data_IF_224768833253
#
_entry.id   IF_224768833253
#
_cell.length_a   1.000
_cell.length_b   1.000
_cell.length_c   1.000
_cell.angle_alpha   90.00
_cell.angle_beta   90.00
_cell.angle_gamma   90.00
#
_symmetry.space_group_name_H-M   'P 1'
#
loop_
_entity.id
_entity.type
_entity.pdbx_description
1 polymer ?
#
# COMPACT_ATOMS: atom_id res chain seq x y z
N UNK A 1 13.57 -34.34 13.62
CA UNK A 1 11.96 -33.44 13.89
C UNK A 1 12.60 -32.02 14.19
N UNK A 2 13.05 -31.52 12.73
CA UNK A 2 13.44 -29.93 13.39
C UNK A 2 13.27 -29.72 11.72
N UNK A 3 12.44 -29.89 10.71
CA UNK A 3 12.31 -29.36 9.38
C UNK A 3 10.71 -28.93 9.67
N UNK A 4 9.98 -29.21 10.08
CA UNK A 4 8.15 -28.64 9.99
C UNK A 4 8.26 -27.32 10.87
N UNK A 5 8.73 -26.96 11.44
CA UNK A 5 8.54 -25.65 11.96
C UNK A 5 9.58 -24.23 11.16
N UNK A 6 11.16 -25.19 10.24
CA UNK A 6 11.86 -24.53 9.66
C UNK A 6 10.46 -23.94 8.00
N UNK A 7 9.79 -25.43 7.39
CA UNK A 7 8.96 -25.20 6.67
C UNK A 7 8.30 -24.31 6.58
N UNK A 8 7.80 -24.25 7.42
CA UNK A 8 6.71 -23.51 8.33
C UNK A 8 7.13 -21.78 8.15
N UNK A 9 7.84 -21.25 8.68
CA UNK A 9 8.44 -20.09 8.60
C UNK A 9 9.22 -20.10 7.22
N UNK A 10 9.49 -20.74 6.04
CA UNK A 10 9.89 -20.62 4.99
C UNK A 10 8.66 -20.42 4.27
N UNK A 11 7.45 -20.90 4.12
CA UNK A 11 6.19 -20.65 3.85
C UNK A 11 5.87 -19.17 4.04
N UNK A 12 5.28 -19.29 5.27
CA UNK A 12 5.10 -17.67 5.54
C UNK A 12 5.96 -16.45 5.05
N UNK A 13 7.23 -16.66 5.01
CA UNK A 13 8.06 -15.57 4.22
C UNK A 13 7.86 -15.06 3.06
N UNK A 14 7.76 -16.77 1.92
CA UNK A 14 7.09 -16.10 0.63
C UNK A 14 5.51 -15.99 0.42
N UNK A 15 4.84 -15.85 1.41
CA UNK A 15 3.65 -15.59 1.42
C UNK A 15 4.07 -14.11 1.69
N UNK A 16 4.48 -13.68 2.69
CA UNK A 16 4.86 -12.02 2.75
C UNK A 16 5.20 -11.67 1.62
N UNK A 17 6.49 -12.46 1.32
CA UNK A 17 7.42 -11.45 -0.21
C UNK A 17 5.94 -11.25 -1.35
N UNK A 18 5.17 -12.21 -1.96
CA UNK A 18 4.48 -12.15 -2.70
C UNK A 18 3.83 -11.10 -2.63
N UNK A 19 3.06 -10.88 -1.16
CA UNK A 19 1.77 -9.90 -0.45
C UNK A 19 2.95 -8.52 -1.14
N UNK A 20 4.12 -8.31 -0.39
CA UNK A 20 5.21 -7.35 -0.32
C UNK A 20 5.03 -6.69 -1.77
N UNK A 21 5.57 -7.99 -3.01
CA UNK A 21 5.57 -7.18 -4.13
C UNK A 21 4.41 -7.03 -5.01
N UNK A 22 3.06 -7.35 -4.77
CA UNK A 22 1.95 -6.35 -4.98
C UNK A 22 1.58 -7.76 -6.01
N UNK A 23 1.67 -8.57 -5.82
CA UNK A 23 1.48 -10.33 -6.80
C UNK A 23 -0.25 -10.69 -6.34
N UNK A 24 -0.63 -10.22 -4.64
CA UNK A 24 -1.99 -10.14 -4.56
C UNK A 24 -2.77 -9.61 -4.67
N UNK A 25 -2.75 -8.53 -5.64
CA UNK A 25 -3.61 -7.64 -5.80
C UNK A 25 -4.92 -7.80 -6.66
N UNK A 26 -5.04 -8.98 -6.92
CA UNK A 26 -6.73 -9.48 -7.57
C UNK A 26 -7.43 -9.77 -6.42
N UNK A 27 -7.57 -9.65 -5.06
CA UNK A 27 -8.27 -9.79 -4.02
C UNK A 27 -8.66 -8.41 -3.38
N UNK A 28 -10.13 -7.66 -3.95
CA UNK A 28 -10.41 -6.63 -2.81
C UNK A 28 -10.75 -6.67 -1.98
N UNK A 29 -10.90 -8.42 -1.57
CA UNK A 29 -10.74 -8.83 0.03
C UNK A 29 -9.44 -8.45 0.89
N UNK A 30 -9.21 -7.65 1.16
CA UNK A 30 -8.07 -7.44 2.26
C UNK A 30 -8.70 -8.47 3.64
N UNK A 31 -8.39 -10.14 3.21
CA UNK A 31 -8.44 -10.94 4.31
C UNK A 31 -7.36 -10.46 5.20
N UNK A 32 -8.71 -10.21 6.29
CA UNK A 32 -8.15 -9.98 7.61
C UNK A 32 -6.61 -10.63 8.28
N UNK A 33 -5.14 -10.20 7.83
CA UNK A 33 -4.09 -10.54 8.25
C UNK A 33 -4.23 -11.08 9.66
N UNK A 34 -3.96 -12.44 9.88
CA UNK A 34 -4.16 -13.43 11.32
C UNK A 34 -2.27 -13.31 11.89
N UNK A 35 -1.97 -13.44 12.69
CA UNK A 35 -0.90 -13.30 12.92
C UNK A 35 -0.22 -14.96 13.42
N UNK A 36 0.95 -15.43 12.49
CA UNK A 36 0.88 -17.19 12.41
C UNK A 36 1.60 -16.89 14.12
N UNK A 37 0.49 -18.00 14.37
CA UNK A 37 0.91 -18.44 16.33
C UNK A 37 1.74 -19.80 15.63
N UNK A 38 2.08 -20.52 16.59
CA UNK A 38 2.68 -21.95 16.64
C UNK A 38 4.18 -22.61 16.06
N UNK A 39 4.87 -20.97 15.22
CA UNK A 39 5.90 -21.82 14.51
C UNK A 39 7.14 -21.74 15.34
N UNK A 40 7.47 -21.44 16.64
CA UNK A 40 8.87 -21.41 17.20
C UNK A 40 9.54 -20.26 16.82
N UNK A 41 11.29 -20.25 17.57
CA UNK A 41 11.75 -19.74 17.43
C UNK A 41 12.69 -19.48 15.91
N UNK A 42 12.28 -17.90 15.20
CA UNK A 42 12.77 -17.80 14.24
C UNK A 42 14.32 -18.58 13.65
N UNK A 43 14.26 -19.83 12.56
CA UNK A 43 16.11 -20.20 12.18
C UNK A 43 17.10 -19.16 11.79
N UNK A 44 18.09 -19.35 12.63
CA UNK A 44 19.05 -17.98 12.21
C UNK A 44 19.58 -17.78 10.71
N UNK A 45 19.80 -19.13 9.71
CA UNK A 45 19.27 -18.66 8.27
C UNK A 45 18.51 -17.92 7.89
N UNK A 46 17.35 -17.80 8.44
CA UNK A 46 16.39 -16.89 8.05
C UNK A 46 16.31 -15.70 8.14
N UNK A 47 16.91 -15.30 9.24
CA UNK A 47 16.68 -13.55 10.06
C UNK A 47 17.05 -12.61 8.51
N UNK A 48 18.32 -13.29 7.84
CA UNK A 48 18.71 -12.19 7.23
C UNK A 48 17.76 -12.01 5.77
N UNK A 49 16.84 -13.20 5.25
CA UNK A 49 15.61 -12.84 4.77
C UNK A 49 14.50 -12.20 5.06
N UNK A 50 14.00 -12.24 6.50
CA UNK A 50 12.99 -11.65 7.40
C UNK A 50 13.11 -10.11 7.26
N UNK A 51 14.34 -9.80 7.97
CA UNK A 51 15.28 -8.24 7.81
C UNK A 51 15.18 -7.53 6.66
N UNK A 52 14.97 -8.28 5.38
CA UNK A 52 14.92 -7.34 4.26
C UNK A 52 13.63 -7.34 3.60
N UNK A 53 12.93 -8.13 3.76
CA UNK A 53 10.92 -7.72 3.67
C UNK A 53 11.01 -7.22 4.30
N UNK A 54 11.24 -7.01 6.25
CA UNK A 54 10.92 -6.28 6.63
C UNK A 54 11.08 -4.59 6.13
N UNK A 55 12.37 -4.48 5.87
CA UNK A 55 13.27 -3.44 5.04
C UNK A 55 12.06 -2.70 3.86
N UNK A 56 11.66 -3.33 2.99
CA UNK A 56 11.30 -3.16 2.01
C UNK A 56 9.72 -3.01 2.06
N UNK A 57 9.14 -3.92 2.76
CA UNK A 57 7.75 -3.41 3.57
C UNK A 57 7.85 -2.01 4.17
N UNK A 58 8.40 -1.57 4.76
CA UNK A 58 8.67 -0.02 5.43
C UNK A 58 8.90 1.16 4.11
N UNK A 59 9.88 0.54 3.07
CA UNK A 59 10.07 1.25 2.05
C UNK A 59 8.75 1.62 1.19
N UNK A 60 7.92 0.77 1.02
CA UNK A 60 6.64 0.42 0.57
C UNK A 60 5.45 1.24 1.42
N UNK A 61 5.94 1.10 2.97
CA UNK A 61 4.61 1.75 3.55
C UNK A 61 5.30 3.61 3.46
N UNK A 62 6.25 4.20 3.47
CA UNK A 62 6.85 5.63 3.53
C UNK A 62 6.30 5.87 1.68
N UNK A 63 6.38 4.96 0.63
CA UNK A 63 5.95 5.45 -0.58
C UNK A 63 4.04 5.68 -0.51
N UNK A 64 3.53 4.76 0.49
CA UNK A 64 1.99 4.91 -0.29
C UNK A 64 1.77 6.27 0.75
N UNK A 65 2.28 6.86 1.81
CA UNK A 65 2.01 7.53 2.21
C UNK A 65 2.54 9.16 1.80
N UNK A 66 3.94 9.09 1.28
CA UNK A 66 4.00 9.97 0.33
C UNK A 66 3.00 10.28 -0.54
N UNK A 67 2.60 9.25 -1.51
CA UNK A 67 1.36 8.87 -2.69
C UNK A 67 0.09 9.87 -2.13
N UNK A 68 -0.12 9.06 -1.15
CA UNK A 68 -1.58 9.43 -0.12
C UNK A 68 -1.26 11.37 -0.13
N UNK A 69 -0.33 11.53 0.47
CA UNK A 69 0.04 13.21 0.93
C UNK A 69 -0.16 13.48 -0.15
N UNK A 70 0.65 13.65 -1.41
CA UNK A 70 0.27 14.29 -2.64
C UNK A 70 -0.94 14.33 -3.10
N UNK A 71 -1.81 13.11 -3.06
CA UNK A 71 -3.00 13.15 -3.59
C UNK A 71 -3.58 13.94 -2.83
N UNK A 72 -3.69 14.47 -1.58
CA UNK A 72 -4.56 14.92 -0.62
C UNK A 72 -4.40 16.52 -0.97
N UNK A 73 -2.94 16.70 -1.25
CA UNK A 73 -2.57 17.72 -1.62
C UNK A 73 -3.49 18.67 -3.18
N UNK A 74 -3.65 17.79 -4.25
CA UNK A 74 -4.03 17.98 -5.11
C UNK A 74 -5.34 18.47 -4.97
N UNK A 75 -5.91 17.27 -4.34
CA UNK A 75 -7.67 17.58 -3.87
C UNK A 75 -7.78 18.65 -3.48
N UNK A 76 -6.50 19.02 -2.47
CA UNK A 76 -6.84 20.25 -1.74
C UNK A 76 -7.16 21.54 -2.89
N UNK A 77 -6.10 21.51 -3.83
CA UNK A 77 -6.38 22.69 -4.78
C UNK A 77 -7.09 22.71 -5.83
N UNK A 78 -7.83 21.68 -6.20
CA UNK A 78 -8.90 21.61 -7.05
C UNK A 78 -10.06 22.25 -6.04
N UNK A 79 -10.35 22.03 -5.10
CA UNK A 79 -11.47 22.55 -4.57
C UNK A 79 -11.63 24.13 -3.68
N UNK A 80 -9.91 24.31 -3.29
CA UNK A 80 -9.63 25.97 -3.64
C UNK A 80 -10.18 26.19 -4.79
N UNK A 81 -9.88 25.84 -6.35
CA UNK A 81 -10.32 26.41 -7.49
C UNK A 81 -11.72 26.34 -7.64
N UNK A 82 -12.58 25.43 -7.15
CA UNK A 82 -13.68 25.28 -7.41
C UNK A 82 -14.66 26.57 -6.04
N UNK A 83 -13.56 26.52 -5.20
CA UNK A 83 -14.73 27.62 -4.24
C UNK A 83 -14.31 29.17 -4.81
N UNK A 84 -13.62 29.43 -5.75
CA UNK A 84 -12.97 30.67 -6.27
C UNK A 84 -13.50 31.04 -7.39
N UNK A 85 -14.72 29.92 -7.86
CA UNK A 85 -15.52 30.35 -9.36
C UNK A 85 -16.66 31.10 -8.64
N UNK A 86 -16.86 31.69 -8.74
CA UNK A 86 -17.91 33.05 -8.70
C UNK A 86 -18.95 32.08 -9.73
N UNK A 87 -20.52 31.92 -9.51
CA UNK A 87 -21.81 31.48 -10.11
C UNK A 87 -21.62 32.67 -11.35
N UNK A 88 -20.80 32.74 -12.01
CA UNK A 88 -21.02 33.78 -13.35
C UNK A 88 -21.58 32.84 -14.19
N UNK A 89 -22.80 32.47 -14.35
CA UNK A 89 -23.58 31.98 -15.44
C UNK A 89 -23.25 32.71 -16.75
N UNK A 90 -23.00 30.93 -17.83
CA UNK A 90 -22.49 30.99 -18.89
C UNK A 90 -23.16 32.16 -19.57
N UNK A 91 -22.30 33.28 -19.61
CA UNK A 91 -22.71 34.48 -21.05
C UNK A 91 -22.52 34.27 -22.23
N UNK A 92 -23.78 34.42 -22.86
CA UNK A 92 -23.60 33.70 -24.30
C UNK A 92 -23.62 35.31 -24.88
N UNK A 93 -21.96 35.76 -25.69
CA UNK A 93 -22.18 36.45 -26.19
C UNK A 93 -22.70 36.54 -27.85
N UNK A 94 -23.42 36.67 -28.31
CA UNK A 94 -23.93 36.69 -29.65
C UNK A 94 -23.35 38.12 -30.31
N UNK A 95 -22.33 37.52 -30.84
CA UNK A 95 -21.26 38.24 -32.04
C UNK A 95 -22.31 38.73 -33.16
N UNK A 96 -23.74 39.51 -33.36
CA UNK A 96 -24.50 39.85 -34.17
C UNK A 96 -24.84 41.09 -33.89
N UNK A 97 -24.33 41.79 -34.40
CA UNK A 97 -24.92 43.65 -34.35
C UNK A 97 -24.34 44.27 -35.50
#
# INVERSE_FOLDING_TARGET
MRSVSRDAWEALLTSLEHDAAGQTAGSTAVAGWSEPTGLGPMPRDLVGRASRLLAAQRDRMATLDADRRATLTHLGALRAVDATREPRGSVYLDASA
#
